data_IF_081249407226
#
_entry.id   IF_081249407226
#
_cell.length_a   1.000
_cell.length_b   1.000
_cell.length_c   1.000
_cell.angle_alpha   90.00
_cell.angle_beta   90.00
_cell.angle_gamma   90.00
#
_symmetry.space_group_name_H-M   'P 1'
#
loop_
_entity.id
_entity.type
_entity.pdbx_description
1 polymer ?
#
# COMPACT_ATOMS: atom_id res chain seq x y z
N UNK A 1 -14.84 23.64 -3.37
CA UNK A 1 -16.17 22.21 -2.83
C UNK A 1 -15.70 21.58 -2.02
N UNK A 2 -16.12 21.00 -0.79
CA UNK A 2 -15.55 20.20 -0.32
C UNK A 2 -16.30 19.21 -0.34
N UNK A 3 -15.55 17.75 -1.17
CA UNK A 3 -15.65 17.10 -2.09
C UNK A 3 -16.13 15.72 -0.92
N UNK A 4 -15.83 15.83 0.28
CA UNK A 4 -15.40 15.11 1.34
C UNK A 4 -16.20 15.17 2.87
N UNK A 5 -17.71 15.70 2.68
CA UNK A 5 -18.45 16.12 3.85
C UNK A 5 -20.19 15.43 3.89
N UNK A 6 -19.91 14.13 2.94
CA UNK A 6 -21.36 12.92 3.13
C UNK A 6 -21.37 12.34 3.53
N UNK A 7 -22.62 11.51 3.88
CA UNK A 7 -21.82 9.77 4.42
C UNK A 7 -23.37 9.33 4.24
N UNK A 8 -22.99 8.33 3.04
CA UNK A 8 -23.56 7.20 2.36
C UNK A 8 -22.70 6.38 2.15
N UNK A 9 -23.16 4.99 2.03
CA UNK A 9 -22.19 3.76 1.71
C UNK A 9 -21.58 3.60 0.29
N UNK A 10 -22.70 4.47 -0.57
CA UNK A 10 -22.14 4.22 -1.59
C UNK A 10 -20.85 5.24 -1.81
N UNK A 11 -21.01 6.14 -0.77
CA UNK A 11 -19.75 7.13 -1.32
C UNK A 11 -18.14 6.83 -0.99
N UNK A 12 -17.98 6.27 -0.08
CA UNK A 12 -16.37 5.54 -0.20
C UNK A 12 -16.31 4.25 -0.93
N UNK A 13 -17.29 4.13 -2.05
CA UNK A 13 -16.53 2.59 -2.93
C UNK A 13 -16.54 3.73 -4.11
N UNK A 14 -17.51 5.22 -4.46
CA UNK A 14 -17.09 5.83 -5.31
C UNK A 14 -15.51 6.49 -5.53
N UNK A 15 -15.42 6.77 -4.40
CA UNK A 15 -14.50 7.78 -4.04
C UNK A 15 -12.93 7.04 -4.24
N UNK A 16 -12.99 5.72 -3.61
CA UNK A 16 -12.04 4.73 -3.78
C UNK A 16 -11.95 4.14 -5.44
N UNK A 17 -13.14 3.98 -6.36
CA UNK A 17 -12.92 4.28 -7.85
C UNK A 17 -12.53 5.39 -8.28
N UNK A 18 -12.51 6.42 -7.58
CA UNK A 18 -12.20 7.83 -7.89
C UNK A 18 -10.39 7.34 -7.79
N UNK A 19 -9.78 7.45 -6.96
CA UNK A 19 -8.60 7.32 -6.64
C UNK A 19 -7.83 6.76 -7.15
N UNK A 20 -8.39 5.15 -8.01
CA UNK A 20 -7.72 4.32 -8.49
C UNK A 20 -8.16 4.64 -9.90
N UNK A 21 -8.43 5.56 -10.41
CA UNK A 21 -9.02 6.12 -11.98
C UNK A 21 -8.56 6.86 -12.33
N UNK A 22 -8.55 8.18 -10.99
CA UNK A 22 -8.28 9.74 -11.77
C UNK A 22 -6.37 10.03 -10.71
N UNK A 23 -5.76 9.87 -11.36
CA UNK A 23 -4.86 10.46 -11.12
C UNK A 23 -4.37 11.82 -10.13
N UNK A 24 -4.83 12.55 -10.39
CA UNK A 24 -4.96 14.00 -10.19
C UNK A 24 -5.91 13.90 -8.90
N UNK A 25 -6.80 13.53 -8.67
CA UNK A 25 -7.84 13.27 -7.74
C UNK A 25 -6.59 12.70 -6.51
N UNK A 26 -6.10 11.68 -7.02
CA UNK A 26 -5.13 10.62 -5.63
C UNK A 26 -3.96 11.61 -5.25
N UNK A 27 -3.78 12.61 -5.86
CA UNK A 27 -2.49 13.45 -6.00
C UNK A 27 -3.02 14.80 -5.28
N UNK A 28 -4.13 15.27 -5.28
CA UNK A 28 -5.18 16.03 -4.29
C UNK A 28 -4.87 15.49 -2.91
N UNK A 29 -5.58 14.22 -2.74
CA UNK A 29 -5.52 13.64 -1.75
C UNK A 29 -4.18 13.36 -0.63
N UNK A 30 -3.39 13.70 -1.52
CA UNK A 30 -1.78 12.88 -1.01
C UNK A 30 -1.35 14.35 0.08
N UNK A 31 -1.77 15.35 -1.29
CA UNK A 31 -1.65 16.97 -0.83
C UNK A 31 -2.52 17.80 0.79
N UNK A 32 -3.35 17.27 0.62
CA UNK A 32 -4.33 17.26 1.56
C UNK A 32 -4.12 17.00 3.51
N UNK A 33 -3.68 15.68 3.16
CA UNK A 33 -3.35 14.71 4.23
C UNK A 33 -1.34 15.27 4.61
N UNK A 34 -0.64 15.09 3.69
CA UNK A 34 0.85 15.71 3.74
C UNK A 34 1.11 16.58 3.24
N UNK A 35 2.18 17.46 3.98
CA UNK A 35 2.90 18.23 4.02
C UNK A 35 3.95 18.34 2.68
N UNK A 36 3.95 19.01 1.98
CA UNK A 36 5.25 18.91 0.70
C UNK A 36 6.31 19.07 1.35
N UNK A 37 7.46 18.64 1.02
CA UNK A 37 8.79 18.35 1.19
C UNK A 37 9.64 19.79 0.52
N UNK A 38 8.89 20.25 -0.17
CA UNK A 38 9.17 21.55 -1.27
C UNK A 38 8.72 22.78 -0.06
N UNK A 39 8.08 22.50 0.88
CA UNK A 39 7.77 24.06 1.85
C UNK A 39 8.80 23.65 3.27
N UNK A 40 8.73 25.38 3.82
CA UNK A 40 9.46 25.18 4.78
C UNK A 40 8.78 24.77 5.65
N UNK A 41 9.60 24.47 6.86
CA UNK A 41 8.27 24.41 8.22
C UNK A 41 8.20 25.87 8.52
N UNK A 42 6.49 25.94 8.57
CA UNK A 42 5.76 27.10 9.28
C UNK A 42 5.08 26.20 10.55
N UNK A 43 5.51 27.03 11.92
CA UNK A 43 5.03 26.80 12.78
C UNK A 43 3.42 27.36 13.26
N UNK A 44 2.71 27.65 11.84
CA UNK A 44 1.11 28.29 12.04
C UNK A 44 0.31 26.98 12.72
N UNK A 45 -0.77 27.58 13.71
CA UNK A 45 -1.36 26.79 13.79
C UNK A 45 -2.37 26.15 12.50
N UNK A 46 -2.95 25.01 12.25
CA UNK A 46 -3.76 24.56 11.04
C UNK A 46 -5.47 25.26 11.51
N UNK A 47 -6.03 25.65 10.73
CA UNK A 47 -7.42 26.08 10.55
C UNK A 47 -8.11 24.51 11.12
N UNK A 48 -8.92 24.83 11.94
CA UNK A 48 -9.62 23.68 12.24
C UNK A 48 -10.93 23.60 10.69
N UNK A 49 -11.13 24.00 9.94
CA UNK A 49 -11.95 23.48 9.04
C UNK A 49 -10.79 22.72 8.13
N UNK A 50 -9.48 22.99 7.86
CA UNK A 50 -8.56 21.91 7.02
C UNK A 50 -8.08 21.04 7.95
N UNK A 51 -8.39 21.32 9.42
CA UNK A 51 -7.98 19.59 10.19
C UNK A 51 -9.20 18.38 9.72
N UNK A 52 -10.42 18.90 9.57
CA UNK A 52 -11.62 18.33 8.96
C UNK A 52 -11.46 17.79 8.10
N UNK A 53 -10.90 18.19 7.53
CA UNK A 53 -10.54 17.78 5.72
C UNK A 53 -9.88 17.03 5.51
N UNK A 54 -8.68 17.27 6.31
CA UNK A 54 -7.70 16.54 6.59
C UNK A 54 -7.64 14.99 7.05
N UNK A 55 -8.46 15.00 8.18
CA UNK A 55 -8.75 13.69 8.71
C UNK A 55 -9.87 12.92 7.60
N UNK A 56 -10.41 13.58 7.29
CA UNK A 56 -11.59 12.68 5.84
C UNK A 56 -10.37 12.33 5.05
N UNK A 57 -9.85 13.07 4.52
CA UNK A 57 -8.73 12.82 3.44
C UNK A 57 -7.78 11.66 3.92
N UNK A 58 -7.34 11.70 5.10
CA UNK A 58 -6.40 10.38 5.30
C UNK A 58 -7.20 9.48 5.64
N UNK A 59 -8.62 9.21 6.36
CA UNK A 59 -9.34 8.37 6.71
C UNK A 59 -9.65 7.43 5.06
N UNK A 60 -10.00 8.20 4.04
CA UNK A 60 -10.19 7.91 2.76
C UNK A 60 -8.94 6.97 2.27
N UNK A 61 -8.04 7.40 2.58
CA UNK A 61 -6.67 6.78 2.09
C UNK A 61 -6.06 5.69 2.75
N UNK A 62 -6.59 5.49 4.06
CA UNK A 62 -6.30 4.42 4.74
C UNK A 62 -7.51 3.03 4.77
N UNK A 63 -8.64 3.71 3.87
CA UNK A 63 -9.27 2.64 4.13
C UNK A 63 -9.32 1.96 2.75
N UNK A 64 -8.99 2.97 1.40
CA UNK A 64 -8.76 2.91 0.16
C UNK A 64 -8.39 1.28 0.06
N UNK A 65 -9.07 0.28 -0.61
CA UNK A 65 -8.67 -1.07 -1.39
C UNK A 65 -8.54 -1.40 -2.61
N UNK A 66 -9.28 -0.46 -3.43
CA UNK A 66 -8.92 -0.62 -4.51
C UNK A 66 -7.86 -0.50 -5.55
N UNK A 67 -7.11 -1.15 -5.85
CA UNK A 67 -6.44 -0.86 -6.66
C UNK A 67 -6.11 -0.31 -7.95
N UNK A 68 -5.39 1.06 -8.44
CA UNK A 68 -5.35 1.07 -9.73
C UNK A 68 -5.18 -0.10 -10.95
N UNK A 69 -6.61 0.35 -11.92
CA UNK A 69 -5.90 -0.65 -13.00
C UNK A 69 -6.90 -1.90 -13.31
N UNK A 70 -7.82 -1.84 -11.88
CA UNK A 70 -8.59 -2.93 -11.39
C UNK A 70 -10.02 -2.27 -12.10
N UNK A 71 -10.76 -2.78 -13.02
CA UNK A 71 -11.97 -2.89 -13.85
C UNK A 71 -13.31 -2.89 -13.32
N UNK A 72 -13.90 -2.64 -13.31
CA UNK A 72 -15.40 -2.71 -13.17
C UNK A 72 -16.12 -4.01 -12.84
N UNK A 73 -15.47 -4.98 -14.30
CA UNK A 73 -16.13 -6.43 -14.40
C UNK A 73 -14.71 -7.51 -13.31
N UNK A 74 -13.91 -6.79 -12.46
CA UNK A 74 -12.80 -7.88 -12.11
C UNK A 74 -11.17 -7.52 -13.08
N UNK A 75 -11.54 -7.40 -14.16
CA UNK A 75 -10.22 -7.65 -14.76
C UNK A 75 -9.55 -6.56 -14.75
N UNK A 76 -7.68 -6.56 -14.98
CA UNK A 76 -6.63 -5.58 -14.60
C UNK A 76 -6.32 -5.28 -16.01
N UNK A 77 -6.17 -3.67 -15.97
CA UNK A 77 -5.37 -3.78 -17.37
C UNK A 77 -4.00 -2.83 -16.95
N UNK A 78 -3.32 -3.50 -17.47
CA UNK A 78 -1.74 -2.99 -17.43
C UNK A 78 -1.47 -1.96 -18.04
N UNK A 79 -2.46 -1.10 -19.36
CA UNK A 79 -1.77 -0.14 -19.49
C UNK A 79 -2.72 1.05 -18.44
N UNK A 80 -3.86 1.29 -17.89
CA UNK A 80 -4.43 2.16 -17.14
C UNK A 80 -3.16 2.05 -15.63
N UNK A 81 -2.94 0.78 -15.54
CA UNK A 81 -2.14 0.75 -14.20
C UNK A 81 -0.75 1.42 -14.47
N UNK A 82 -0.21 1.39 -15.52
CA UNK A 82 0.72 2.18 -15.94
C UNK A 82 0.93 3.67 -16.07
N UNK A 83 0.01 4.32 -16.76
CA UNK A 83 -0.28 5.46 -16.95
C UNK A 83 -0.63 5.92 -15.54
N UNK A 84 -1.49 5.63 -15.11
CA UNK A 84 -2.02 6.19 -13.78
C UNK A 84 -1.00 6.08 -12.68
N UNK A 85 -0.21 5.43 -12.55
CA UNK A 85 1.03 5.10 -11.85
C UNK A 85 2.27 6.30 -12.40
N UNK A 86 2.75 6.52 -13.56
CA UNK A 86 3.49 7.44 -14.13
C UNK A 86 2.87 8.54 -13.93
N UNK A 87 1.93 9.29 -14.01
CA UNK A 87 1.02 10.63 -13.73
C UNK A 87 1.15 10.63 -12.41
N UNK A 88 0.81 10.32 -11.54
CA UNK A 88 1.09 10.10 -10.28
C UNK A 88 2.33 10.39 -9.91
N UNK A 89 3.31 9.82 -10.14
CA UNK A 89 4.88 10.09 -9.86
C UNK A 89 5.28 11.47 -10.57
N UNK A 90 4.71 11.78 -11.60
CA UNK A 90 4.94 13.01 -12.09
C UNK A 90 4.57 13.99 -10.99
N UNK A 91 3.18 14.55 -10.71
CA UNK A 91 2.53 15.18 -10.16
C UNK A 91 3.02 15.23 -8.43
N UNK A 92 3.28 13.99 -8.03
CA UNK A 92 3.46 13.82 -6.62
C UNK A 92 5.49 14.70 -6.65
N UNK A 93 6.10 14.04 -7.42
CA UNK A 93 7.47 15.09 -7.84
C UNK A 93 7.53 16.37 -7.81
N UNK A 94 6.57 16.76 -8.62
CA UNK A 94 6.43 18.40 -8.91
C UNK A 94 6.01 19.35 -7.46
N UNK A 95 4.89 18.31 -7.03
CA UNK A 95 4.33 19.12 -5.52
C UNK A 95 5.33 18.68 -4.65
N UNK A 96 5.83 18.14 -4.10
CA UNK A 96 7.25 17.73 -3.43
C UNK A 96 6.28 16.46 -2.53
N UNK A 97 6.02 15.43 -2.58
CA UNK A 97 4.70 14.34 -2.32
C UNK A 97 5.18 13.21 -2.83
N UNK A 98 6.42 12.99 -3.27
CA UNK A 98 6.42 11.45 -4.28
C UNK A 98 6.35 10.19 -3.03
N UNK A 99 7.38 10.89 -2.11
CA UNK A 99 7.77 9.92 -1.19
C UNK A 99 6.57 8.64 -0.44
N UNK A 100 5.52 9.91 -0.42
CA UNK A 100 4.44 9.69 0.47
C UNK A 100 3.47 8.98 -0.44
N UNK A 101 3.55 9.93 -1.42
CA UNK A 101 2.48 9.00 -2.42
C UNK A 101 3.04 7.48 -2.90
N UNK A 102 4.01 7.11 -2.88
CA UNK A 102 4.55 5.75 -3.43
C UNK A 102 4.47 5.06 -2.29
N UNK A 103 4.66 5.26 -0.78
CA UNK A 103 4.11 4.92 0.17
C UNK A 103 2.96 4.34 0.40
N UNK A 104 1.74 5.28 0.12
CA UNK A 104 0.31 5.06 -0.42
C UNK A 104 -0.20 4.08 -0.87
N UNK A 105 0.51 4.23 -2.62
CA UNK A 105 0.20 3.78 -3.25
C UNK A 105 0.68 1.72 -3.10
N UNK A 106 1.98 2.22 -2.82
CA UNK A 106 2.55 0.21 -2.20
C UNK A 106 1.77 -0.13 -1.26
N UNK A 107 0.80 0.18 -0.33
CA UNK A 107 -0.68 -0.39 0.23
C UNK A 107 -1.37 -0.86 -0.54
N UNK A 108 -2.53 0.00 -1.66
CA UNK A 108 -3.40 -0.25 -2.67
C UNK A 108 -2.52 -1.67 -3.01
N UNK A 109 -1.35 -1.85 -3.53
CA UNK A 109 -0.91 -2.81 -4.52
C UNK A 109 -0.81 -4.52 -3.47
N UNK A 110 -1.08 -4.44 -2.52
CA UNK A 110 -1.82 -5.38 -1.74
C UNK A 110 -2.75 -6.26 -2.41
N UNK A 111 -3.56 -5.53 -2.82
CA UNK A 111 -4.97 -5.44 -3.32
C UNK A 111 -5.32 -6.25 -4.55
N UNK A 112 -4.32 -5.79 -5.36
CA UNK A 112 -4.23 -6.42 -6.65
C UNK A 112 -4.74 -8.11 -6.84
N UNK A 113 -5.38 -7.97 -7.62
CA UNK A 113 -5.75 -9.45 -8.31
C UNK A 113 -4.49 -10.26 -8.75
N UNK A 114 -4.81 -11.79 -8.49
CA UNK A 114 -3.94 -12.27 -9.33
C UNK A 114 -3.50 -12.12 -10.90
N UNK A 115 -2.41 -12.87 -11.26
CA UNK A 115 -2.13 -12.56 -13.17
C UNK A 115 -3.25 -13.45 -13.58
N UNK A 116 -3.33 -13.70 -14.28
CA UNK A 116 -4.19 -15.00 -15.30
C UNK A 116 -3.33 -15.86 -15.90
N UNK A 117 -2.06 -16.05 -15.91
CA UNK A 117 -1.02 -16.61 -16.33
C UNK A 117 -0.20 -17.22 -14.93
N UNK A 118 -1.10 -17.41 -14.15
CA UNK A 118 -0.80 -17.90 -12.34
C UNK A 118 0.23 -17.39 -11.60
N UNK A 119 0.85 -15.81 -11.67
CA UNK A 119 1.59 -15.53 -10.47
C UNK A 119 0.07 -14.83 -9.44
N UNK A 120 0.54 -15.06 -7.79
CA UNK A 120 -0.28 -14.79 -7.31
C UNK A 120 -0.70 -13.03 -7.81
N UNK A 121 -0.04 -12.51 -8.22
CA UNK A 121 -0.22 -10.79 -8.02
C UNK A 121 0.13 -10.73 -9.48
N UNK A 122 -0.78 -9.76 -10.60
CA UNK A 122 -0.80 -9.36 -11.99
C UNK A 122 0.78 -8.64 -12.17
N UNK A 123 1.37 -9.19 -13.35
CA UNK A 123 2.93 -9.08 -13.45
C UNK A 123 3.50 -7.49 -13.51
N UNK A 124 2.22 -6.50 -14.18
CA UNK A 124 2.53 -4.88 -14.06
C UNK A 124 2.84 -4.15 -13.21
N UNK A 125 2.25 -4.77 -11.80
CA UNK A 125 2.41 -4.44 -10.36
C UNK A 125 3.61 -5.27 -9.69
N UNK A 126 3.89 -6.56 -10.04
CA UNK A 126 5.23 -7.09 -9.55
C UNK A 126 6.49 -6.18 -10.29
N UNK A 127 5.91 -6.01 -11.52
CA UNK A 127 7.09 -5.06 -12.42
C UNK A 127 7.36 -3.94 -11.57
N UNK A 128 6.17 -2.94 -11.21
CA UNK A 128 6.03 -1.79 -10.59
C UNK A 128 6.93 -1.57 -9.03
N UNK A 129 7.00 -2.92 -8.44
CA UNK A 129 7.53 -3.12 -7.22
C UNK A 129 8.72 -3.35 -7.35
N UNK A 130 9.43 -4.24 -8.29
CA UNK A 130 10.38 -4.81 -8.93
C UNK A 130 11.64 -3.79 -9.24
N UNK A 131 10.79 -2.48 -9.84
CA UNK A 131 11.69 -1.24 -10.04
C UNK A 131 12.74 -0.55 -9.07
N UNK A 132 14.06 -0.55 -10.08
CA UNK A 132 15.43 -0.22 -8.77
C UNK A 132 14.63 1.06 -8.13
N UNK A 133 13.85 1.81 -8.59
CA UNK A 133 13.32 3.36 -7.56
C UNK A 133 12.05 3.19 -7.26
N UNK A 134 11.75 1.50 -6.78
CA UNK A 134 10.67 1.39 -6.10
C UNK A 134 10.43 1.30 -4.77
N UNK A 135 11.62 1.86 -4.10
CA UNK A 135 11.83 1.26 -2.36
C UNK A 135 10.93 1.53 -1.56
N UNK A 136 10.04 2.80 -2.06
CA UNK A 136 8.91 3.54 -1.22
C UNK A 136 7.54 2.74 -1.55
N UNK A 137 7.46 2.14 -2.91
CA UNK A 137 6.67 0.98 -3.06
C UNK A 137 6.66 -0.12 -2.45
N UNK A 138 7.58 -0.38 -2.43
CA UNK A 138 8.30 -2.14 -1.69
C UNK A 138 7.86 -1.26 -0.19
N UNK A 139 8.38 -0.68 0.70
CA UNK A 139 8.18 -0.05 1.66
C UNK A 139 6.02 0.04 2.20
N UNK A 140 5.62 0.54 1.03
CA UNK A 140 3.96 0.63 1.31
C UNK A 140 3.82 -0.54 1.61
N UNK A 141 4.22 -1.37 0.29
CA UNK A 141 3.69 -3.07 0.23
C UNK A 141 3.53 -3.64 1.48
N UNK A 142 5.11 -3.60 2.19
CA UNK A 142 5.11 -4.28 3.64
C UNK A 142 4.54 -3.82 4.58
N UNK A 143 4.13 -2.66 4.86
CA UNK A 143 3.65 -2.14 5.79
C UNK A 143 1.97 -2.52 5.71
N UNK A 144 1.46 -2.46 4.69
CA UNK A 144 0.37 -2.88 4.12
C UNK A 144 -0.11 -4.27 4.92
N UNK A 145 1.00 -5.39 4.95
CA UNK A 145 1.21 -6.71 4.92
C UNK A 145 1.01 -6.43 6.39
N UNK A 146 1.37 -5.88 7.07
CA UNK A 146 1.79 -5.80 9.02
C UNK A 146 -0.06 -5.16 9.30
N UNK A 147 -0.06 -4.06 8.35
CA UNK A 147 -1.74 -3.59 8.64
C UNK A 147 -2.94 -4.19 8.69
N UNK A 148 -2.79 -5.26 7.39
CA UNK A 148 -4.15 -5.95 7.35
C UNK A 148 -4.44 -7.40 8.06
N UNK A 149 -3.00 -7.71 8.77
CA UNK A 149 -3.48 -8.69 9.81
C UNK A 149 -4.43 -8.06 11.17
N UNK A 150 -4.55 -6.40 11.17
CA UNK A 150 -5.27 -6.55 12.03
C UNK A 150 -4.99 -6.68 14.00
N UNK A 151 -5.56 -6.95 14.71
CA UNK A 151 -5.40 -7.05 15.99
C UNK A 151 -5.96 -8.98 15.81
N UNK A 152 -4.27 -9.74 16.50
CA UNK A 152 -4.81 -11.22 16.55
C UNK A 152 -4.13 -11.63 18.03
N UNK A 153 -4.84 -12.85 18.24
CA UNK A 153 -4.33 -13.41 19.52
C UNK A 153 -3.00 -14.17 19.51
N UNK A 154 -2.23 -14.23 20.48
CA UNK A 154 -1.06 -14.55 20.10
C UNK A 154 -0.79 -15.79 20.61
N UNK A 155 -0.72 -16.48 19.88
CA UNK A 155 -0.17 -18.08 20.30
C UNK A 155 1.49 -18.63 20.37
N UNK A 156 1.12 -19.10 21.57
CA UNK A 156 2.48 -19.14 22.42
C UNK A 156 3.39 -20.14 21.93
N UNK A 157 2.77 -20.80 20.79
CA UNK A 157 4.06 -21.74 20.19
C UNK A 157 4.64 -21.06 18.65
N UNK A 158 4.10 -20.22 18.51
CA UNK A 158 4.42 -18.73 17.18
C UNK A 158 4.31 -19.82 16.37
N UNK A 159 2.96 -20.38 16.10
CA UNK A 159 2.74 -21.62 14.86
C UNK A 159 2.49 -20.90 13.86
N UNK A 160 1.55 -19.63 13.88
CA UNK A 160 0.77 -18.46 13.16
C UNK A 160 1.69 -17.77 12.77
N UNK A 161 2.85 -17.41 13.13
CA UNK A 161 3.79 -16.24 12.46
C UNK A 161 4.87 -17.42 11.76
N UNK A 162 4.86 -18.76 11.69
CA UNK A 162 5.90 -19.68 11.11
C UNK A 162 4.84 -20.00 9.76
N UNK A 163 3.30 -20.04 9.92
CA UNK A 163 3.00 -20.28 8.78
C UNK A 163 2.92 -18.62 7.96
N UNK A 164 2.39 -17.61 8.38
CA UNK A 164 3.21 -16.47 7.53
C UNK A 164 4.57 -16.63 7.06
N UNK A 165 5.46 -17.04 7.82
CA UNK A 165 6.97 -16.93 7.42
C UNK A 165 7.23 -17.74 5.55
N UNK A 166 6.24 -19.23 6.13
CA UNK A 166 6.48 -20.13 5.04
C UNK A 166 6.04 -19.32 3.65
N UNK A 167 4.19 -18.76 3.99
CA UNK A 167 3.66 -18.25 3.05
C UNK A 167 4.15 -16.96 2.31
N UNK A 168 5.05 -15.92 3.18
CA UNK A 168 5.44 -15.27 2.09
C UNK A 168 7.02 -15.40 1.60
N UNK A 169 7.64 -16.26 1.86
CA UNK A 169 8.52 -17.61 0.86
C UNK A 169 8.22 -17.87 -0.33
N UNK A 170 7.17 -18.61 -0.27
CA UNK A 170 6.70 -19.62 -1.21
C UNK A 170 6.45 -18.23 -2.33
N UNK A 171 5.82 -16.96 -1.84
CA UNK A 171 4.99 -15.87 -2.65
C UNK A 171 7.16 -15.12 -3.08
N UNK A 172 7.52 -15.31 -2.43
CA UNK A 172 9.02 -14.61 -3.14
C UNK A 172 9.47 -15.49 -4.25
N UNK A 173 9.63 -17.12 -3.60
CA UNK A 173 9.63 -17.41 -4.93
C UNK A 173 9.45 -17.76 -6.35
N UNK A 174 8.34 -17.44 -5.91
CA UNK A 174 7.09 -17.76 -7.43
C UNK A 174 7.74 -16.47 -8.36
N UNK A 175 7.48 -15.15 -7.44
CA UNK A 175 8.26 -14.01 -7.99
C UNK A 175 9.27 -13.64 -8.49
N UNK A 176 10.14 -14.59 -7.71
CA UNK A 176 11.50 -14.63 -8.20
C UNK A 176 11.85 -15.21 -9.42
N UNK A 177 11.58 -16.55 -9.81
CA UNK A 177 11.14 -17.54 -10.81
C UNK A 177 10.39 -16.75 -11.78
N UNK A 178 9.56 -15.91 -11.97
CA UNK A 178 9.15 -14.75 -13.11
C UNK A 178 10.15 -13.71 -13.16
N UNK A 179 10.83 -14.00 -12.56
CA UNK A 179 12.26 -12.82 -12.61
C UNK A 179 12.11 -10.89 -11.66
N UNK A 180 11.76 -11.19 -10.99
CA UNK A 180 11.50 -9.78 -10.16
C UNK A 180 11.94 -10.01 -9.04
N UNK A 181 13.72 -9.97 -8.99
CA UNK A 181 14.60 -10.46 -8.01
C UNK A 181 14.50 -8.94 -6.71
N UNK A 182 14.05 -8.18 -7.18
CA UNK A 182 13.98 -7.27 -5.55
C UNK A 182 12.88 -7.49 -5.43
N UNK A 183 11.92 -7.32 -6.06
CA UNK A 183 10.52 -7.88 -4.85
C UNK A 183 10.70 -9.08 -4.26
N UNK A 184 11.19 -9.88 -5.17
CA UNK A 184 11.33 -11.45 -4.17
C UNK A 184 12.12 -11.05 -2.60
N UNK A 185 13.26 -10.02 -3.09
CA UNK A 185 14.02 -10.17 -1.77
C UNK A 185 13.44 -9.27 -0.74
N UNK A 186 12.18 -8.41 -0.86
CA UNK A 186 11.38 -7.65 -0.12
C UNK A 186 10.78 -8.64 0.86
N UNK A 187 9.81 -9.66 -0.28
CA UNK A 187 9.06 -10.56 0.59
C UNK A 187 9.97 -11.69 1.46
N UNK A 188 10.99 -12.29 0.83
CA UNK A 188 11.95 -13.25 1.70
C UNK A 188 11.97 -12.16 3.35
N UNK A 189 12.33 -10.54 3.19
CA UNK A 189 12.84 -10.22 4.31
C UNK A 189 11.77 -10.01 5.48
N UNK A 190 10.27 -9.89 4.64
CA UNK A 190 8.96 -10.16 5.41
C UNK A 190 9.29 -11.25 6.09
N UNK A 191 8.94 -12.48 5.49
CA UNK A 191 9.01 -14.08 6.05
C UNK A 191 10.36 -14.07 7.00
N UNK A 192 11.33 -13.60 7.02
CA UNK A 192 12.27 -13.51 8.14
C UNK A 192 12.09 -13.01 9.31
N UNK A 193 11.17 -11.68 8.65
CA UNK A 193 10.49 -11.04 9.97
C UNK A 193 9.87 -11.64 11.11
N UNK A 194 8.99 -12.19 10.34
CA UNK A 194 8.16 -13.63 10.84
C UNK A 194 8.56 -14.63 11.50
N UNK A 195 9.40 -14.47 11.20
CA UNK A 195 10.29 -16.20 12.01
C UNK A 195 10.90 -15.60 13.32
N UNK A 196 11.39 -14.40 13.55
CA UNK A 196 11.68 -13.69 14.58
C UNK A 196 10.56 -13.51 15.57
N UNK A 197 9.46 -13.37 14.97
CA UNK A 197 8.86 -12.98 15.95
C UNK A 197 7.77 -13.94 16.38
N UNK A 198 8.09 -15.28 15.79
CA UNK A 198 7.55 -16.43 16.54
C UNK A 198 9.03 -16.87 17.14
N UNK A 199 10.11 -16.81 17.24
CA UNK A 199 11.27 -17.07 18.47
C UNK A 199 10.96 -16.11 19.44
N UNK A 200 10.31 -15.13 18.93
CA UNK A 200 9.94 -14.01 20.25
C UNK A 200 9.42 -14.19 21.32
N UNK A 201 8.05 -14.37 20.64
CA UNK A 201 7.04 -15.22 21.74
C UNK A 201 7.21 -16.50 22.38
N UNK A 202 7.64 -17.22 21.73
CA UNK A 202 8.39 -18.56 22.28
C UNK A 202 9.07 -18.32 22.85
N UNK A 203 10.21 -17.69 23.32
CA UNK A 203 10.90 -17.02 24.32
C UNK A 203 10.41 -16.70 25.62
N UNK A 204 9.18 -15.42 25.33
CA UNK A 204 8.35 -14.61 26.44
C UNK A 204 7.61 -15.59 27.28
N UNK A 205 7.39 -16.73 26.92
CA UNK A 205 6.16 -17.92 26.93
C UNK A 205 6.75 -18.87 27.59
N UNK A 206 8.11 -19.15 27.46
CA UNK A 206 8.82 -20.12 28.05
C UNK A 206 9.22 -19.35 29.38
N UNK A 207 9.33 -18.01 29.75
CA UNK A 207 9.88 -17.55 30.75
C UNK A 207 9.24 -17.13 31.97
N UNK A 208 7.65 -17.17 31.92
CA UNK A 208 6.92 -16.54 32.28
C UNK A 208 5.78 -17.40 32.77
#
# INVERSE_FOLDING_TARGET
>A
MPLLDRHSEAEPKLLEKRLATQPGFFCEVIRLVYRSKNEPKTDGEPDKQKETIAVNAWRLLREWKRSPGLQGDGTFSTQDFETWLKSVKKYCAESGHLEVAMLTVGKVLLYCPADPQGLWIVQAVARALNARDAEEIRRGFVNEVFNSRGVHDVDPTGKPEKELAIHWREKADAVENAGFARFAATLRKRAESYDREAEQIIKEHRQG
#
